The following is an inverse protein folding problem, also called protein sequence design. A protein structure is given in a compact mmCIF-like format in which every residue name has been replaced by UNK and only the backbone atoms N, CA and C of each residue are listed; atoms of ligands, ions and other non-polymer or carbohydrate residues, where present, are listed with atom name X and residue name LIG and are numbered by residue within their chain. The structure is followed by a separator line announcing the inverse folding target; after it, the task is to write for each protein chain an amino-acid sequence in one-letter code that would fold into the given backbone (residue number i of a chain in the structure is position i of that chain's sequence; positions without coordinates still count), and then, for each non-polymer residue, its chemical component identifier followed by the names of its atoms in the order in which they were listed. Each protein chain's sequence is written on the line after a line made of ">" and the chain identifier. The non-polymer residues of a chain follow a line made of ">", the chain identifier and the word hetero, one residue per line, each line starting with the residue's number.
data_IF_613307195555
#
_entry.id   IF_613307195555
#
_cell.length_a   1.000
_cell.length_b   1.000
_cell.length_c   1.000
_cell.angle_alpha   90.00
_cell.angle_beta   90.00
_cell.angle_gamma   90.00
#
_symmetry.space_group_name_H-M   'P 1'
#
loop_
_entity.id
_entity.type
_entity.pdbx_description
1 polymer ?
#
# COMPACT_ATOMS: atom_id res chain seq x y z
N UNK A 1 -10.50 18.83 20.15
CA UNK A 1 -10.53 18.02 18.57
C UNK A 1 -10.31 19.48 17.43
N UNK A 2 -8.68 19.25 16.68
CA UNK A 2 -9.04 20.48 15.90
C UNK A 2 -9.97 19.56 14.46
N UNK A 3 -10.45 20.75 13.53
CA UNK A 3 -11.40 20.22 12.66
C UNK A 3 -10.32 20.90 11.76
N UNK A 4 -10.03 19.65 10.98
CA UNK A 4 -9.03 20.05 9.71
C UNK A 4 -10.04 20.81 8.63
N UNK A 5 -9.23 21.65 7.74
CA UNK A 5 -10.29 21.83 6.66
C UNK A 5 -9.27 21.04 5.34
N UNK A 6 -10.02 20.71 4.48
CA UNK A 6 -10.04 19.95 3.38
C UNK A 6 -8.63 19.54 2.95
N UNK A 7 -8.31 20.88 2.59
CA UNK A 7 -6.58 21.27 2.49
C UNK A 7 -5.74 20.20 3.44
N UNK A 8 -5.83 20.70 4.59
CA UNK A 8 -5.07 20.36 5.76
C UNK A 8 -4.87 18.84 5.89
N UNK A 9 -6.10 18.04 5.16
CA UNK A 9 -6.98 16.83 5.36
C UNK A 9 -6.04 15.93 4.16
N UNK A 10 -5.96 16.36 3.07
CA UNK A 10 -5.44 16.04 1.87
C UNK A 10 -4.10 15.91 2.09
N UNK A 11 -3.16 16.97 2.84
CA UNK A 11 -1.50 16.93 3.15
C UNK A 11 -1.10 16.14 3.41
N UNK A 12 -1.84 16.01 5.25
CA UNK A 12 -2.05 14.80 5.94
C UNK A 12 -2.25 13.29 5.71
N UNK A 13 -2.82 13.07 4.13
CA UNK A 13 -3.56 12.00 4.11
C UNK A 13 -2.15 11.52 3.00
N UNK A 14 -1.55 12.91 1.65
CA UNK A 14 -0.62 12.49 1.33
C UNK A 14 0.80 11.81 1.81
N UNK A 15 0.92 12.87 3.59
CA UNK A 15 1.99 12.39 4.03
C UNK A 15 1.85 10.80 4.62
N UNK A 16 0.88 10.55 5.30
CA UNK A 16 0.67 9.48 5.39
C UNK A 16 0.96 8.20 4.67
N UNK A 17 0.48 8.40 3.36
CA UNK A 17 0.44 7.61 1.96
C UNK A 17 2.00 7.01 1.43
N UNK A 18 2.68 8.62 1.79
CA UNK A 18 4.50 8.33 1.95
C UNK A 18 4.94 7.62 2.31
N UNK A 19 4.78 7.61 3.86
CA UNK A 19 5.19 6.91 5.02
C UNK A 19 4.74 5.63 4.97
N UNK A 20 3.55 5.23 4.49
CA UNK A 20 3.24 3.92 4.29
C UNK A 20 3.73 3.38 3.35
N UNK A 21 4.42 3.76 2.00
CA UNK A 21 4.76 3.42 1.21
C UNK A 21 5.94 2.90 1.51
N UNK A 22 6.68 4.32 2.18
CA UNK A 22 8.37 3.83 2.65
C UNK A 22 8.38 2.43 3.53
N UNK A 23 7.23 2.30 4.44
CA UNK A 23 7.40 1.57 5.53
C UNK A 23 7.06 -0.18 4.76
N UNK A 24 6.51 -0.22 3.75
CA UNK A 24 5.93 -1.54 3.58
C UNK A 24 6.71 -1.67 2.19
N UNK A 25 7.75 -1.04 1.69
CA UNK A 25 8.38 -0.91 0.63
C UNK A 25 9.32 -2.43 -0.09
N UNK A 26 9.58 -3.05 1.26
CA UNK A 26 9.81 -4.40 0.79
C UNK A 26 8.52 -5.04 0.56
N UNK A 27 7.82 -5.27 1.14
CA UNK A 27 6.40 -5.61 0.17
C UNK A 27 5.72 -6.01 -0.51
N UNK A 28 5.64 -3.94 -0.35
CA UNK A 28 5.22 -3.88 -2.20
C UNK A 28 6.27 -4.68 -3.10
N UNK A 29 7.80 -4.17 -3.28
CA UNK A 29 8.20 -4.84 -3.90
C UNK A 29 8.11 -6.30 -4.02
N UNK A 30 8.25 -7.21 -3.40
CA UNK A 30 7.72 -8.68 -3.56
C UNK A 30 6.65 -8.88 -4.17
N UNK A 31 5.49 -7.58 -3.86
CA UNK A 31 4.19 -8.04 -5.02
C UNK A 31 4.10 -7.57 -6.54
N UNK A 32 4.69 -6.86 -6.78
CA UNK A 32 5.57 -6.26 -8.00
C UNK A 32 6.06 -7.53 -8.79
N UNK A 33 7.33 -8.43 -7.81
CA UNK A 33 7.74 -9.06 -8.36
C UNK A 33 7.08 -10.29 -9.15
N UNK A 34 6.34 -10.60 -7.93
CA UNK A 34 5.15 -11.72 -8.43
C UNK A 34 4.18 -10.86 -9.23
N UNK A 35 3.79 -9.90 -9.19
CA UNK A 35 2.72 -9.43 -10.14
C UNK A 35 3.22 -9.30 -11.81
N UNK A 36 4.90 -8.94 -12.41
CA UNK A 36 5.47 -8.68 -13.45
C UNK A 36 5.32 -10.00 -14.49
N UNK A 37 4.69 -9.68 -15.24
CA UNK A 37 4.30 -10.71 -16.51
C UNK A 37 2.76 -11.36 -15.86
N UNK A 38 2.17 -10.91 -15.22
CA UNK A 38 0.89 -11.73 -14.91
C UNK A 38 -0.23 -10.61 -15.30
N UNK A 39 -1.12 -10.97 -16.25
CA UNK A 39 -2.19 -9.99 -16.69
C UNK A 39 -3.58 -10.44 -15.83
N UNK A 40 -3.56 -11.77 -16.22
CA UNK A 40 -5.25 -12.81 -15.45
C UNK A 40 -5.09 -13.13 -14.08
N UNK A 41 -3.92 -13.64 -13.85
CA UNK A 41 -3.68 -14.31 -13.00
C UNK A 41 -3.12 -13.82 -11.46
N UNK A 42 -2.92 -13.29 -11.32
CA UNK A 42 -2.49 -12.30 -10.51
C UNK A 42 -2.94 -12.53 -8.89
N UNK A 43 -4.75 -12.51 -9.07
CA UNK A 43 -5.18 -12.72 -8.01
C UNK A 43 -5.01 -13.90 -7.20
N UNK A 44 -4.72 -14.77 -7.37
CA UNK A 44 -4.67 -16.57 -7.58
C UNK A 44 -3.27 -16.64 -7.53
N UNK A 45 -1.81 -16.09 -8.13
CA UNK A 45 -0.61 -16.59 -8.12
C UNK A 45 0.12 -15.54 -7.05
N UNK A 46 -0.61 -14.75 -6.57
CA UNK A 46 0.17 -13.68 -5.61
C UNK A 46 -0.71 -13.21 -5.09
N UNK A 47 -0.93 -13.96 -4.12
CA UNK A 47 -2.32 -13.82 -3.15
C UNK A 47 -1.81 -13.65 -2.10
N UNK A 48 -0.48 -14.60 -1.91
CA UNK A 48 0.29 -14.53 -0.43
C UNK A 48 0.67 -13.24 -0.37
N UNK A 49 1.93 -12.23 -1.63
CA UNK A 49 1.85 -11.34 -1.73
C UNK A 49 1.23 -10.24 -1.10
N UNK A 50 -0.30 -9.92 -2.15
CA UNK A 50 -1.01 -9.50 -2.13
C UNK A 50 -1.42 -9.22 -0.28
N UNK A 51 -1.60 -10.43 0.12
CA UNK A 51 -2.35 -10.52 1.66
C UNK A 51 -1.02 -9.79 2.44
N UNK A 52 0.25 -10.26 2.26
CA UNK A 52 1.26 -9.85 3.31
C UNK A 52 1.44 -8.42 2.88
N UNK A 53 1.17 -7.44 1.83
CA UNK A 53 1.49 -6.00 1.52
C UNK A 53 0.52 -5.33 2.39
N UNK A 54 -1.21 -6.11 1.77
CA UNK A 54 -2.30 -5.48 2.18
C UNK A 54 -1.79 -5.22 4.19
N UNK A 55 -1.40 -6.27 4.83
CA UNK A 55 -1.72 -6.44 6.22
C UNK A 55 -0.34 -5.37 6.76
N UNK A 56 0.60 -5.21 5.70
CA UNK A 56 1.29 -3.97 6.31
C UNK A 56 1.12 -2.26 6.21
N UNK A 57 0.14 -2.37 5.24
CA UNK A 57 -0.83 -0.87 4.88
C UNK A 57 -2.13 -0.85 5.79
N UNK A 58 -2.52 -1.64 6.65
CA UNK A 58 -3.77 -1.87 7.08
C UNK A 58 -3.64 -1.47 8.37
N UNK A 59 -2.25 -2.07 9.09
CA UNK A 59 -1.81 -1.71 10.08
C UNK A 59 -1.27 -0.68 10.66
N UNK A 60 -0.99 0.28 9.80
CA UNK A 60 -0.61 1.85 10.35
C UNK A 60 -0.49 2.76 10.31
#
# INVERSE_FOLDING_TARGET
>A
MKVLSRSEEEVLLNQLKQNARINCASLIQEFIDCNTGKVFSVVWSCRRQLKAMNNCLNNL
#
